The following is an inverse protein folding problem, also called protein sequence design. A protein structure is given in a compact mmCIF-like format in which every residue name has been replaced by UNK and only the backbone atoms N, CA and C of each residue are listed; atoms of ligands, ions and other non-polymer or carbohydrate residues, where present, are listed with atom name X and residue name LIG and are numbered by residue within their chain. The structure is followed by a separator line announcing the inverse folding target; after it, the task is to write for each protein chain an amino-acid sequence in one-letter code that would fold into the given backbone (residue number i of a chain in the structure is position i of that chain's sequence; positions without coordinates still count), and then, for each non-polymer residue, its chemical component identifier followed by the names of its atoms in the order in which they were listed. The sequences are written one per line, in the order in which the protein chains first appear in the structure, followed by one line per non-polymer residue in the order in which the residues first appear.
data_IF_430325889865
#
_entry.id   IF_430325889865
#
_cell.length_a   1.000
_cell.length_b   1.000
_cell.length_c   1.000
_cell.angle_alpha   90.00
_cell.angle_beta   90.00
_cell.angle_gamma   90.00
#
_symmetry.space_group_name_H-M   'P 1'
#
loop_
_entity.id
_entity.type
_entity.pdbx_description
1 polymer ?
#
# COMPACT_ATOMS: atom_id res chain seq x y z
N UNK A 1 -15.81 29.57 2.03
CA UNK A 1 -14.79 28.86 1.86
C UNK A 1 -14.44 27.11 1.97
N UNK A 2 -14.27 26.42 0.75
CA UNK A 2 -14.57 25.37 0.52
C UNK A 2 -12.85 24.92 0.14
N UNK A 3 -11.74 24.50 1.53
CA UNK A 3 -10.92 23.69 1.21
C UNK A 3 -10.69 22.66 0.78
N UNK A 4 -11.02 21.82 -0.70
CA UNK A 4 -11.54 21.17 -1.58
C UNK A 4 -10.27 19.90 -1.35
N UNK A 5 -10.13 19.05 -0.76
CA UNK A 5 -9.31 18.06 -0.33
C UNK A 5 -8.15 18.30 -1.41
N UNK A 6 -6.90 18.01 -1.40
CA UNK A 6 -6.04 18.65 -2.24
C UNK A 6 -5.99 16.81 -2.82
N UNK A 7 -6.50 16.78 -3.97
CA UNK A 7 -6.52 15.65 -4.74
C UNK A 7 -5.16 14.79 -5.14
N UNK A 8 -4.96 14.01 -4.29
CA UNK A 8 -3.79 13.07 -4.70
C UNK A 8 -3.31 12.50 -5.77
N UNK A 9 -2.81 12.87 -6.82
CA UNK A 9 -2.43 12.48 -8.20
C UNK A 9 -2.33 11.30 -7.98
N UNK A 10 -2.45 10.47 -9.67
CA UNK A 10 -1.93 9.27 -9.38
C UNK A 10 -0.97 8.88 -9.42
N UNK A 11 -0.77 7.38 -8.26
CA UNK A 11 0.69 6.50 -8.26
C UNK A 11 1.76 7.24 -9.41
N UNK A 12 0.81 6.55 -10.66
CA UNK A 12 1.71 6.13 -11.79
C UNK A 12 2.19 7.15 -12.78
N UNK A 13 1.18 8.03 -13.08
CA UNK A 13 1.05 8.74 -13.87
C UNK A 13 1.31 10.43 -13.71
N UNK A 14 0.67 10.92 -12.27
CA UNK A 14 0.54 11.72 -11.83
C UNK A 14 -0.66 12.72 -12.33
N UNK A 15 -1.86 11.75 -12.79
CA UNK A 15 -2.66 12.38 -13.37
C UNK A 15 -3.61 12.88 -11.73
N UNK A 16 -4.56 14.23 -11.77
CA UNK A 16 -5.02 15.19 -10.77
C UNK A 16 -6.60 14.28 -10.80
N UNK A 17 -6.99 13.52 -12.03
CA UNK A 17 -8.42 12.84 -11.90
C UNK A 17 -8.21 11.56 -11.64
N UNK A 18 -8.26 11.13 -10.48
CA UNK A 18 -8.24 9.53 -9.44
C UNK A 18 -10.04 9.35 -8.94
N UNK A 19 -9.98 7.62 -9.57
CA UNK A 19 -11.11 7.31 -9.34
C UNK A 19 -11.00 6.30 -8.00
N UNK A 20 -9.68 5.70 -7.86
CA UNK A 20 -9.64 4.62 -6.97
C UNK A 20 -8.30 4.81 -5.82
N UNK A 21 -8.60 4.30 -4.96
CA UNK A 21 -7.44 4.66 -3.97
C UNK A 21 -7.54 3.56 -3.01
N UNK A 22 -6.15 3.25 -2.14
CA UNK A 22 -5.90 2.15 -1.31
C UNK A 22 -4.99 2.26 -0.36
N UNK A 23 -4.69 1.94 0.54
CA UNK A 23 -3.83 1.82 1.52
C UNK A 23 -2.52 0.59 1.50
N UNK A 24 -1.54 0.45 2.12
CA UNK A 24 -0.22 0.37 1.67
C UNK A 24 0.53 0.82 3.47
N UNK A 25 1.34 -0.92 3.61
CA UNK A 25 2.06 -0.25 4.68
C UNK A 25 3.59 1.00 4.13
N UNK A 26 3.71 1.61 5.53
CA UNK A 26 4.68 2.27 5.60
C UNK A 26 5.87 1.90 4.74
N UNK A 27 6.28 0.78 5.82
CA UNK A 27 7.58 0.72 4.88
C UNK A 27 7.61 0.37 3.52
N UNK A 28 6.33 -0.53 2.99
CA UNK A 28 6.39 -0.30 1.20
C UNK A 28 6.31 0.73 0.42
N UNK A 29 6.49 1.84 0.79
CA UNK A 29 7.14 3.33 0.25
C UNK A 29 8.28 2.70 -0.03
N UNK A 30 9.52 2.29 0.53
CA UNK A 30 10.69 2.19 -0.09
C UNK A 30 10.89 0.96 -1.71
N UNK A 31 9.43 0.69 -1.61
CA UNK A 31 9.72 0.06 -3.03
C UNK A 31 9.48 1.07 -4.08
N UNK A 32 9.06 1.46 -4.06
CA UNK A 32 8.69 3.02 -5.06
C UNK A 32 9.87 3.56 -5.59
N UNK A 33 9.63 4.46 -6.53
CA UNK A 33 10.69 5.34 -7.19
C UNK A 33 10.37 6.56 -6.14
N UNK A 34 11.66 7.10 -5.98
CA UNK A 34 11.90 7.97 -5.47
C UNK A 34 12.06 8.31 -4.18
N UNK A 35 11.73 7.55 -3.63
CA UNK A 35 11.37 7.39 -1.99
C UNK A 35 12.86 7.00 -1.35
N UNK A 36 14.22 7.16 -1.95
CA UNK A 36 14.96 7.53 -1.29
C UNK A 36 15.18 8.28 0.13
N UNK A 37 14.60 9.29 0.35
CA UNK A 37 14.64 10.26 1.37
C UNK A 37 13.70 10.46 2.56
N UNK A 38 12.44 9.30 1.86
CA UNK A 38 11.57 9.20 2.75
C UNK A 38 11.96 8.38 3.83
N UNK A 39 12.09 8.84 5.32
CA UNK A 39 11.94 8.38 6.79
C UNK A 39 11.03 7.56 6.97
N UNK A 40 10.49 6.81 6.33
CA UNK A 40 9.56 5.20 6.26
C UNK A 40 8.97 5.09 7.72
N UNK A 41 9.94 4.98 8.97
CA UNK A 41 9.54 4.55 10.23
C UNK A 41 8.56 5.93 10.61
N UNK A 42 8.85 7.41 10.47
CA UNK A 42 8.24 8.11 10.85
C UNK A 42 6.91 8.66 10.23
N UNK A 43 6.69 7.95 9.09
CA UNK A 43 5.07 7.88 8.81
C UNK A 43 4.09 7.66 9.83
N UNK A 44 3.14 8.17 10.03
CA UNK A 44 1.86 7.88 10.94
C UNK A 44 0.84 7.38 10.02
N UNK A 45 0.31 6.15 10.65
CA UNK A 45 -0.70 5.88 9.87
C UNK A 45 -0.61 4.98 8.23
N UNK A 46 -1.23 4.48 7.74
CA UNK A 46 -0.74 4.36 6.18
C UNK A 46 -0.68 5.01 5.14
N UNK A 47 -0.08 4.47 4.13
CA UNK A 47 0.09 5.19 2.81
C UNK A 47 -0.97 5.21 1.77
N UNK A 48 -1.48 6.58 1.64
CA UNK A 48 -2.74 6.29 0.82
C UNK A 48 -2.11 6.30 -0.70
N UNK A 49 -2.56 5.75 -1.93
CA UNK A 49 -2.15 5.37 -3.12
C UNK A 49 -3.29 5.54 -3.68
N UNK A 50 -3.54 6.73 -4.72
CA UNK A 50 -5.02 6.84 -5.82
C UNK A 50 -4.39 6.59 -7.05
N UNK A 51 -5.30 6.00 -7.88
CA UNK A 51 -4.76 5.91 -9.36
C UNK A 51 -6.42 6.46 -10.10
N UNK A 52 -5.79 7.35 -11.47
CA UNK A 52 -6.64 7.58 -12.36
C UNK A 52 -7.54 5.88 -13.05
N UNK A 53 -8.30 6.30 -13.87
CA UNK A 53 -9.09 5.48 -14.37
C UNK A 53 -8.92 4.22 -15.13
N UNK A 54 -7.43 4.70 -16.00
CA UNK A 54 -6.58 3.81 -17.02
C UNK A 54 -5.81 3.18 -16.23
N UNK A 55 -5.28 3.52 -15.65
CA UNK A 55 -3.83 3.17 -14.55
C UNK A 55 -4.56 2.36 -13.35
N UNK A 56 -6.07 2.34 -12.74
CA UNK A 56 -6.59 1.61 -12.19
C UNK A 56 -7.12 0.19 -13.28
N UNK A 57 -7.38 0.32 -14.00
CA UNK A 57 -7.56 -1.18 -14.63
C UNK A 57 -6.37 -2.01 -14.66
N UNK A 58 -5.16 -1.21 -14.90
CA UNK A 58 -4.00 -2.03 -15.12
C UNK A 58 -3.60 -2.94 -13.92
N UNK A 59 -3.63 -1.80 -13.04
CA UNK A 59 -3.20 -2.10 -11.42
C UNK A 59 -4.37 -3.12 -11.22
N UNK A 60 -5.52 -3.49 -11.35
CA UNK A 60 -6.31 -4.43 -10.90
C UNK A 60 -6.21 -5.68 -11.81
N UNK A 61 -5.88 -5.62 -13.13
CA UNK A 61 -5.20 -6.62 -13.93
C UNK A 61 -4.22 -7.25 -12.96
N UNK A 62 -3.19 -6.90 -13.08
CA UNK A 62 -1.64 -6.88 -12.47
C UNK A 62 -2.11 -7.69 -11.42
N UNK A 63 -2.86 -7.07 -9.92
CA UNK A 63 -2.80 -7.50 -8.88
C UNK A 63 -3.98 -8.87 -8.80
N UNK A 64 -4.82 -9.05 -9.33
CA UNK A 64 -6.07 -9.95 -9.91
C UNK A 64 -5.62 -11.16 -10.34
N UNK A 65 -4.94 -11.25 -11.63
CA UNK A 65 -4.33 -11.79 -12.81
C UNK A 65 -2.98 -12.11 -12.56
N UNK A 66 -2.25 -11.57 -12.38
CA UNK A 66 -1.05 -11.69 -13.12
C UNK A 66 -0.15 -12.09 -11.45
N UNK A 67 -0.85 -11.61 -10.42
CA UNK A 67 0.17 -11.85 -8.99
C UNK A 67 1.40 -11.13 -8.76
N UNK A 68 1.08 -9.39 -9.33
CA UNK A 68 1.80 -8.62 -9.09
C UNK A 68 1.27 -7.06 -8.33
N UNK A 69 2.67 -6.54 -7.57
CA UNK A 69 2.01 -4.76 -7.32
C UNK A 69 2.80 -4.30 -7.91
N UNK A 70 2.45 -2.44 -8.10
CA UNK A 70 2.67 -1.72 -9.30
C UNK A 70 3.95 -0.62 -8.32
N UNK A 71 4.17 -1.33 -7.17
CA UNK A 71 4.92 -0.16 -6.34
C UNK A 71 6.17 0.11 -7.36
N UNK A 72 6.53 -0.56 -7.49
CA UNK A 72 8.11 -0.55 -8.02
C UNK A 72 7.54 0.38 -9.22
N UNK A 73 6.47 1.13 -10.10
CA UNK A 73 6.18 1.85 -10.73
C UNK A 73 5.50 3.26 -10.39
N UNK A 74 5.23 3.17 -9.09
CA UNK A 74 4.64 4.27 -8.48
C UNK A 74 5.67 5.31 -8.00
N UNK A 75 5.72 6.75 -8.25
CA UNK A 75 6.05 7.71 -7.67
C UNK A 75 5.58 7.94 -6.21
N UNK A 76 7.12 8.05 -5.11
CA UNK A 76 6.35 8.16 -3.88
C UNK A 76 5.76 10.05 -3.79
N UNK A 77 6.51 10.53 -4.72
CA UNK A 77 5.73 12.43 -4.50
C UNK A 77 4.13 12.39 -4.41
N UNK A 78 3.58 10.96 -4.87
CA UNK A 78 2.39 10.82 -5.33
C UNK A 78 1.63 10.82 -4.21
N UNK A 79 2.02 9.50 -3.85
CA UNK A 79 1.58 9.24 -2.46
C UNK A 79 1.38 9.71 -1.44
N UNK A 80 -0.23 9.49 -0.74
CA UNK A 80 -0.62 10.55 0.74
C UNK A 80 -0.42 9.90 2.01
N UNK A 81 0.66 10.51 2.62
CA UNK A 81 1.23 10.12 4.31
C UNK A 81 1.37 11.18 4.45
N UNK A 82 1.18 11.14 6.09
CA UNK A 82 1.66 12.64 7.21
C UNK A 82 3.16 12.07 8.04
N UNK A 83 4.15 12.38 8.37
CA UNK A 83 5.43 12.26 9.15
C UNK A 83 5.10 12.71 10.53
N UNK A 84 5.59 11.92 11.65
CA UNK A 84 5.95 13.02 12.62
C UNK A 84 6.17 13.92 12.94
N UNK A 85 5.57 14.58 13.14
CA UNK A 85 5.91 16.39 13.41
C UNK A 85 7.13 16.15 14.56
N UNK A 86 8.39 15.93 14.24
CA UNK A 86 10.09 16.79 15.23
C UNK A 86 9.89 17.72 15.34
N UNK A 87 9.06 18.01 16.80
CA UNK A 87 8.94 19.46 17.01
C UNK A 87 10.16 19.68 18.06
N UNK A 88 11.22 18.69 18.27
CA UNK A 88 11.96 18.69 19.29
C UNK A 88 12.87 18.63 19.28
N UNK A 89 14.11 19.52 18.07
CA UNK A 89 15.16 20.33 18.30
C UNK A 89 15.78 20.64 19.11
N UNK A 90 15.10 21.14 20.30
CA UNK A 90 15.49 21.83 21.33
C UNK A 90 16.23 20.84 22.84
N UNK A 91 15.16 19.54 22.98
CA UNK A 91 15.76 19.03 23.99
C UNK A 91 15.87 17.72 23.72
N UNK A 92 17.46 17.20 23.36
CA UNK A 92 18.13 16.00 23.09
C UNK A 92 18.04 15.06 24.22
N UNK A 93 16.17 14.08 23.59
CA UNK A 93 16.16 12.69 23.79
C UNK A 93 15.93 12.40 22.65
N UNK A 94 17.04 11.19 22.50
CA UNK A 94 17.29 10.25 21.50
C UNK A 94 16.14 9.52 20.99
N UNK A 95 15.28 9.62 20.70
CA UNK A 95 13.45 8.72 20.35
C UNK A 95 13.52 7.47 19.47
N UNK A 96 13.43 6.12 20.26
CA UNK A 96 13.57 5.05 19.53
C UNK A 96 13.36 5.20 18.27
N UNK A 97 13.87 4.39 17.18
CA UNK A 97 12.78 4.48 15.55
C UNK A 97 11.56 3.99 16.31
N UNK A 98 10.50 4.48 15.31
CA UNK A 98 9.25 4.18 15.61
C UNK A 98 9.20 2.63 15.11
N UNK A 99 8.23 1.43 15.86
CA UNK A 99 8.43 0.39 14.99
C UNK A 99 6.77 -0.04 14.81
N UNK A 100 6.62 -0.24 13.26
CA UNK A 100 5.79 -0.24 12.47
C UNK A 100 4.68 -1.92 12.45
N UNK A 101 5.42 -2.60 13.14
CA UNK A 101 4.71 -4.17 13.49
C UNK A 101 3.12 -3.74 13.87
N UNK A 102 3.05 -3.24 14.39
CA UNK A 102 1.55 -2.94 15.22
C UNK A 102 0.62 -2.58 13.70
N UNK A 103 0.65 -1.78 12.76
CA UNK A 103 0.01 -1.12 11.85
C UNK A 103 0.00 -2.46 10.67
N UNK A 104 1.74 -2.85 10.52
CA UNK A 104 1.57 -3.62 9.30
C UNK A 104 0.50 -5.07 9.96
N UNK A 105 0.39 -5.45 11.06
CA UNK A 105 -0.43 -6.23 11.48
C UNK A 105 -1.74 -6.36 11.32
N UNK A 106 -2.15 -4.94 11.93
CA UNK A 106 -3.47 -4.27 11.79
C UNK A 106 -4.07 -4.83 9.74
N UNK A 107 -3.23 -3.72 9.20
CA UNK A 107 -3.23 -3.79 7.49
C UNK A 107 -2.87 -5.61 6.77
N UNK A 108 -2.38 -6.37 7.27
CA UNK A 108 -2.60 -7.82 6.90
C UNK A 108 -3.39 -8.17 7.28
N UNK A 109 -4.07 -8.43 8.69
CA UNK A 109 -5.44 -9.01 9.41
C UNK A 109 -6.49 -8.55 8.54
N UNK A 110 -6.53 -7.22 8.05
CA UNK A 110 -7.45 -6.73 7.16
C UNK A 110 -7.39 -7.36 5.64
N UNK A 111 -6.32 -7.54 5.23
CA UNK A 111 -5.95 -8.47 3.84
C UNK A 111 -6.69 -9.71 3.46
N UNK A 112 -6.33 -10.35 5.03
CA UNK A 112 -5.95 -11.87 5.08
C UNK A 112 -8.31 -11.72 5.02
N UNK A 113 -8.71 -11.10 5.97
CA UNK A 113 -10.16 -11.07 6.11
C UNK A 113 -11.12 -10.77 4.61
N UNK A 114 -10.72 -9.89 3.87
CA UNK A 114 -10.69 -9.60 2.85
C UNK A 114 -10.72 -10.90 1.47
N UNK A 115 -9.46 -11.44 1.80
CA UNK A 115 -9.34 -12.67 1.14
C UNK A 115 -10.29 -14.11 1.45
N UNK A 116 -10.24 -14.45 2.89
CA UNK A 116 -11.28 -15.32 2.95
C UNK A 116 -12.58 -15.08 2.46
N UNK A 117 -12.96 -13.56 2.32
CA UNK A 117 -14.35 -13.07 2.05
C UNK A 117 -14.38 -13.19 0.45
N UNK A 118 -13.54 -13.56 -0.73
CA UNK A 118 -13.50 -13.00 -1.94
C UNK A 118 -14.85 -13.98 -2.41
N UNK A 119 -15.29 -14.93 -2.31
CA UNK A 119 -16.81 -15.32 -2.42
C UNK A 119 -18.01 -14.39 -2.48
N UNK A 120 -17.64 -13.77 -1.44
CA UNK A 120 -18.65 -12.97 -1.03
C UNK A 120 -19.12 -11.77 -2.14
N UNK A 121 -20.44 -11.87 -2.72
CA UNK A 121 -20.81 -10.92 -3.67
C UNK A 121 -20.51 -9.50 -3.44
N UNK A 122 -20.71 -8.61 -2.31
CA UNK A 122 -20.56 -8.08 -1.66
C UNK A 122 -18.92 -7.25 -1.39
N UNK A 123 -17.71 -8.28 -1.69
CA UNK A 123 -16.43 -8.02 -1.85
C UNK A 123 -16.16 -7.23 -3.03
N UNK A 124 -15.78 -5.94 -2.67
CA UNK A 124 -15.04 -5.39 -3.98
C UNK A 124 -14.09 -5.87 -4.13
N UNK A 125 -13.79 -5.56 -6.13
CA UNK A 125 -12.40 -5.83 -6.37
C UNK A 125 -11.42 -4.73 -5.92
N UNK A 126 -11.60 -3.70 -5.40
CA UNK A 126 -11.06 -2.73 -4.90
C UNK A 126 -10.25 -3.28 -4.12
N UNK A 127 -10.94 -3.81 -2.85
CA UNK A 127 -10.47 -4.30 -1.47
C UNK A 127 -9.50 -5.32 -1.94
N UNK A 128 -10.02 -6.00 -2.74
CA UNK A 128 -9.19 -7.58 -3.09
C UNK A 128 -7.67 -6.80 -3.52
N UNK A 129 -7.83 -6.01 -4.44
CA UNK A 129 -6.59 -5.53 -4.99
C UNK A 129 -5.52 -4.62 -3.84
N UNK A 130 -6.60 -3.92 -2.94
CA UNK A 130 -5.54 -3.54 -1.95
C UNK A 130 -4.92 -4.94 -1.08
N UNK A 131 -5.82 -5.49 -0.84
CA UNK A 131 -5.40 -6.95 0.26
C UNK A 131 -3.99 -8.08 -0.68
N UNK A 132 -3.87 -7.87 -2.18
CA UNK A 132 -2.68 -8.20 -2.60
C UNK A 132 -2.11 -7.90 -2.86
N UNK A 133 -1.99 -6.26 -2.79
CA UNK A 133 -0.86 -5.42 -3.49
C UNK A 133 -0.04 -5.89 -1.67
N UNK A 134 -0.82 -4.94 -0.85
CA UNK A 134 -0.52 -5.10 1.23
C UNK A 134 0.49 -6.44 1.00
N UNK A 135 0.00 -7.66 0.86
CA UNK A 135 0.15 -8.99 1.04
C UNK A 135 1.78 -9.08 -0.03
N UNK A 136 1.62 -8.83 -1.09
CA UNK A 136 2.25 -9.09 -2.01
C UNK A 136 4.05 -8.16 -1.61
N UNK A 137 4.18 -7.05 -1.12
CA UNK A 137 4.64 -6.09 -1.17
C UNK A 137 5.33 -6.42 0.08
N UNK A 138 4.72 -6.50 1.35
CA UNK A 138 5.47 -7.28 3.09
C UNK A 138 6.09 -8.62 2.97
N UNK A 139 5.77 -9.89 1.20
CA UNK A 139 6.48 -10.57 1.03
C UNK A 139 7.38 -10.37 0.82
N UNK A 140 7.80 -9.21 -0.47
CA UNK A 140 8.79 -8.76 -1.22
C UNK A 140 9.60 -8.18 0.03
N UNK A 141 9.46 -7.24 0.97
CA UNK A 141 9.93 -6.89 2.06
C UNK A 141 10.70 -8.04 3.22
N UNK A 142 10.40 -9.28 3.13
CA UNK A 142 10.40 -10.20 3.95
C UNK A 142 10.10 -9.85 5.02
N UNK A 143 9.10 -9.50 5.53
CA UNK A 143 8.06 -9.20 6.69
C UNK A 143 7.36 -10.20 6.75
N UNK A 144 6.97 -11.15 5.96
CA UNK A 144 6.04 -12.44 5.82
C UNK A 144 6.30 -13.40 4.82
N UNK A 145 6.19 -14.92 5.17
CA UNK A 145 6.92 -15.55 4.36
C UNK A 145 5.89 -16.11 3.01
N UNK A 146 4.77 -15.49 2.96
CA UNK A 146 3.74 -15.76 1.68
C UNK A 146 2.98 -14.57 1.99
N UNK A 147 2.02 -14.12 0.65
CA UNK A 147 1.48 -13.64 0.44
C UNK A 147 -0.07 -14.05 1.01
N UNK A 148 -1.02 -13.57 2.00
CA UNK A 148 -2.19 -14.16 2.07
C UNK A 148 -3.48 -15.44 1.23
N UNK A 149 -3.37 -14.14 -0.30
CA UNK A 149 -3.89 -15.00 -1.65
C UNK A 149 -3.17 -16.20 -1.88
N UNK A 150 -1.92 -16.41 -1.95
CA UNK A 150 -1.30 -17.43 -2.41
C UNK A 150 -1.03 -18.44 -1.58
N UNK A 151 -1.49 -18.18 -0.25
CA UNK A 151 -1.72 -19.43 0.63
C UNK A 151 -2.60 -20.51 0.20
N UNK A 152 -3.66 -19.81 -0.36
CA UNK A 152 -5.60 -20.30 -0.79
C UNK A 152 -4.92 -21.01 -2.05
N UNK A 153 -4.17 -20.40 -3.21
CA UNK A 153 -3.88 -21.05 -4.36
C UNK A 153 -3.16 -22.24 -4.10
N UNK A 154 -4.34 -23.44 -4.77
CA UNK A 154 -3.62 -24.67 -4.65
C UNK A 154 -2.36 -24.83 -5.60
N UNK A 155 -0.99 -25.70 -5.06
CA UNK A 155 0.18 -25.31 -6.39
C UNK A 155 -0.83 -25.70 -7.91
N UNK A 156 -0.31 -25.12 -8.67
CA UNK A 156 -0.44 -25.17 -10.27
C UNK A 156 0.23 -26.56 -10.34
N UNK A 157 -0.78 -27.76 -10.69
CA UNK A 157 -0.26 -29.10 -11.18
C UNK A 157 0.37 -28.08 -13.24
N UNK A 158 1.92 -28.40 -12.74
CA UNK A 158 2.61 -28.07 -13.73
C UNK A 158 2.63 -29.09 -14.68
N UNK A 159 1.77 -29.31 -15.94
CA UNK A 159 2.13 -30.55 -16.75
C UNK A 159 3.49 -29.91 -17.72
#
# INVERSE_FOLDING_TARGET
MYAGRTNTPCCLCGSEHTVSRFEIAPRAVTLMKNSGPIAWRDIVGAVTLSFCESDWELVSELALEMDMHPLSRCNVAYASFSLREDFEALLSAKKDEPDQTKQETKLLDRSRDVIDSTDDPYTEDRDRVEAIVIGLSLEELGVIEAAPHRKQRPPSSAD
#
